data_IF_672317526131
#
_entry.id   IF_672317526131
#
_cell.length_a   1.000
_cell.length_b   1.000
_cell.length_c   1.000
_cell.angle_alpha   90.00
_cell.angle_beta   90.00
_cell.angle_gamma   90.00
#
_symmetry.space_group_name_H-M   'P 1'
#
loop_
_entity.id
_entity.type
_entity.pdbx_description
1 polymer ?
#
# COMPACT_ATOMS: atom_id res chain seq x y z
N UNK A 1 -10.33 12.51 0.75
CA UNK A 1 -11.55 12.01 1.36
C UNK A 1 -12.58 12.79 1.45
N UNK A 2 -13.87 12.54 0.83
CA UNK A 2 -15.24 12.81 1.26
C UNK A 2 -15.54 13.31 2.91
N UNK A 3 -15.74 14.76 2.73
CA UNK A 3 -16.45 15.32 3.85
C UNK A 3 -18.09 15.52 3.81
N UNK A 4 -18.66 14.88 2.71
CA UNK A 4 -20.14 14.91 2.68
C UNK A 4 -20.67 14.99 0.83
N UNK A 5 -21.70 15.04 0.84
CA UNK A 5 -22.02 14.87 -0.95
C UNK A 5 -21.56 16.07 -1.60
N UNK A 6 -20.47 15.68 -2.71
CA UNK A 6 -20.28 16.63 -3.51
C UNK A 6 -18.78 17.26 -2.83
N UNK A 7 -18.65 17.43 -2.14
CA UNK A 7 -17.46 17.51 -0.79
C UNK A 7 -16.38 16.73 -0.96
N UNK A 8 -15.61 16.90 -2.02
CA UNK A 8 -13.92 16.36 -1.58
C UNK A 8 -12.90 17.37 -0.91
N UNK A 9 -12.53 16.86 0.10
CA UNK A 9 -10.94 17.51 0.46
C UNK A 9 -9.89 16.52 0.41
N UNK A 10 -9.18 17.64 -0.34
CA UNK A 10 -7.86 17.52 0.07
C UNK A 10 -6.73 17.51 1.17
N UNK A 11 -6.45 16.27 1.47
CA UNK A 11 -5.77 16.26 2.53
C UNK A 11 -4.62 16.77 2.35
N UNK A 12 -3.90 16.75 1.49
CA UNK A 12 -2.48 16.77 1.48
C UNK A 12 -1.95 17.02 -0.70
N UNK A 13 -1.56 18.40 -0.97
CA UNK A 13 -0.74 18.45 -2.05
C UNK A 13 0.54 17.56 -1.84
N UNK A 14 0.30 16.35 -1.95
CA UNK A 14 1.43 15.32 -3.00
C UNK A 14 1.37 15.31 -3.83
N UNK A 15 3.01 14.78 -4.95
CA UNK A 15 2.51 14.40 -6.06
C UNK A 15 1.85 13.68 -6.56
N UNK A 16 0.75 13.61 -7.36
CA UNK A 16 0.29 12.79 -8.35
C UNK A 16 1.19 12.15 -9.55
N UNK A 17 1.25 10.61 -9.11
CA UNK A 17 1.75 10.13 -10.28
C UNK A 17 0.85 9.59 -10.69
N UNK A 18 1.16 9.74 -12.53
CA UNK A 18 0.36 9.07 -13.35
C UNK A 18 1.70 8.30 -14.56
N UNK A 19 1.05 7.54 -15.41
CA UNK A 19 1.51 6.55 -16.07
C UNK A 19 0.96 5.62 -17.08
N UNK A 20 1.38 5.37 -18.31
CA UNK A 20 1.00 4.31 -18.91
C UNK A 20 1.07 2.53 -18.41
N UNK A 21 0.33 1.85 -18.37
CA UNK A 21 0.91 0.64 -17.80
C UNK A 21 1.23 -0.38 -18.47
N UNK A 22 1.61 0.00 -19.80
CA UNK A 22 2.85 -0.88 -20.77
C UNK A 22 3.91 -0.11 -20.91
N UNK A 23 3.87 1.04 -19.61
CA UNK A 23 5.02 2.01 -19.57
C UNK A 23 5.49 2.58 -20.75
N UNK A 24 6.40 3.68 -20.64
CA UNK A 24 6.75 5.07 -21.43
C UNK A 24 6.08 6.22 -21.17
N UNK A 25 6.49 7.29 -22.06
CA UNK A 25 5.56 8.52 -21.51
C UNK A 25 5.20 8.78 -23.35
N UNK A 26 3.90 8.52 -23.40
CA UNK A 26 2.98 8.97 -24.27
C UNK A 26 2.60 10.44 -24.71
N UNK A 27 2.17 10.49 -25.90
CA UNK A 27 1.55 12.51 -25.87
C UNK A 27 0.28 11.82 -25.27
N UNK A 28 -1.03 11.36 -25.14
CA UNK A 28 -2.02 11.07 -23.95
C UNK A 28 -1.09 11.51 -22.74
N UNK A 29 -0.54 10.83 -22.10
CA UNK A 29 -0.04 11.26 -20.98
C UNK A 29 0.79 12.45 -20.12
N UNK A 30 1.52 12.84 -21.74
CA UNK A 30 2.29 14.27 -21.43
C UNK A 30 1.25 14.86 -20.90
N UNK A 31 -0.45 14.77 -22.14
CA UNK A 31 -1.76 16.29 -21.94
C UNK A 31 -2.17 16.19 -20.48
N UNK A 32 -2.03 14.69 -20.49
CA UNK A 32 -3.15 14.70 -18.75
C UNK A 32 -1.90 15.24 -17.45
N UNK A 33 -0.98 14.78 -17.55
CA UNK A 33 0.10 15.91 -16.81
C UNK A 33 -0.35 17.33 -16.95
N UNK A 34 -0.18 17.69 -18.00
CA UNK A 34 -0.32 18.80 -18.34
C UNK A 34 -1.84 20.02 -17.93
N UNK A 35 -2.63 19.32 -17.97
CA UNK A 35 -4.17 19.13 -17.75
C UNK A 35 -4.50 19.38 -16.21
N UNK A 36 -3.52 18.28 -15.50
CA UNK A 36 -3.62 18.14 -14.33
C UNK A 36 -2.78 19.49 -13.29
N UNK A 37 -1.89 19.70 -14.31
CA UNK A 37 -1.03 21.09 -13.57
C UNK A 37 -1.39 22.31 -13.96
N UNK A 38 -2.23 22.83 -15.26
CA UNK A 38 -2.81 23.85 -15.36
C UNK A 38 -4.17 24.12 -14.05
N UNK A 39 -4.73 22.96 -13.73
CA UNK A 39 -6.02 22.86 -12.70
C UNK A 39 -4.97 23.37 -11.10
N UNK A 40 -3.55 23.09 -11.35
CA UNK A 40 -2.81 23.76 -9.94
C UNK A 40 -2.91 22.51 -8.98
N UNK A 41 -2.37 21.27 -9.86
CA UNK A 41 -2.31 20.28 -8.89
C UNK A 41 -0.21 19.57 -9.14
N UNK A 42 0.44 18.87 -8.53
CA UNK A 42 1.46 18.64 -8.82
C UNK A 42 1.20 17.31 -8.94
N UNK A 43 1.26 17.11 -10.57
CA UNK A 43 1.08 15.98 -11.47
C UNK A 43 2.53 15.54 -11.99
N UNK A 44 3.06 14.65 -11.89
CA UNK A 44 3.99 14.00 -12.94
C UNK A 44 3.71 12.48 -13.55
N UNK A 45 4.14 12.86 -14.59
CA UNK A 45 4.25 11.31 -15.71
C UNK A 45 5.50 10.37 -15.28
N UNK A 46 5.05 9.43 -15.11
CA UNK A 46 6.35 8.68 -15.35
C UNK A 46 6.63 7.39 -16.03
N UNK A 47 7.72 6.90 -16.44
CA UNK A 47 7.97 5.93 -17.54
C UNK A 47 7.45 4.23 -16.63
N UNK A 48 7.96 4.16 -16.04
CA UNK A 48 7.63 3.06 -15.19
C UNK A 48 6.61 2.94 -14.51
N UNK A 49 5.31 3.38 -14.14
CA UNK A 49 4.04 3.24 -13.42
C UNK A 49 4.15 2.05 -12.46
N UNK A 50 4.32 0.71 -13.05
CA UNK A 50 4.42 -0.32 -12.27
C UNK A 50 5.02 -0.78 -11.07
N UNK A 51 6.73 -0.07 -11.19
CA UNK A 51 7.68 -0.37 -10.39
C UNK A 51 7.04 0.79 -9.15
N UNK A 52 6.28 1.96 -9.31
CA UNK A 52 5.98 2.73 -8.47
C UNK A 52 4.17 2.27 -8.00
N UNK A 53 3.43 1.42 -8.64
CA UNK A 53 2.29 0.79 -7.48
C UNK A 53 2.75 -0.16 -6.97
N UNK A 54 4.21 -1.18 -7.24
CA UNK A 54 4.37 -2.25 -6.35
C UNK A 54 5.22 -1.35 -4.98
N UNK A 55 5.89 -0.61 -5.22
CA UNK A 55 6.49 -0.23 -4.10
C UNK A 55 5.61 0.86 -3.09
N UNK A 56 4.59 1.11 -3.62
CA UNK A 56 3.82 1.84 -2.70
C UNK A 56 2.80 0.20 -2.07
N UNK A 57 2.47 -0.45 -2.71
CA UNK A 57 2.07 -1.81 -2.62
C UNK A 57 2.76 -2.62 -1.37
N UNK A 58 4.05 -2.52 -1.68
CA UNK A 58 4.63 -3.36 -0.76
C UNK A 58 4.64 -2.72 1.07
N UNK A 59 4.32 -1.19 0.78
CA UNK A 59 4.63 -0.49 1.97
C UNK A 59 2.74 -0.38 2.83
N UNK A 60 2.06 -0.91 1.85
CA UNK A 60 0.29 -0.57 1.74
C UNK A 60 0.38 -2.21 2.93
N UNK A 61 0.90 -3.01 2.30
CA UNK A 61 0.94 -4.69 2.81
C UNK A 61 1.66 -4.54 4.00
N UNK A 62 2.92 -4.33 4.45
CA UNK A 62 3.33 -3.88 5.54
C UNK A 62 2.87 -3.69 6.71
N UNK A 63 2.44 -2.23 6.47
CA UNK A 63 1.64 -1.32 7.22
C UNK A 63 0.02 -1.62 7.76
N UNK A 64 -1.14 -1.98 6.56
CA UNK A 64 -2.13 -1.70 6.76
C UNK A 64 -2.99 -2.78 7.80
N UNK A 65 -2.31 -3.55 7.20
CA UNK A 65 -2.81 -4.90 7.76
C UNK A 65 -2.53 -5.72 9.54
N UNK A 66 -1.25 -5.18 9.55
CA UNK A 66 -0.32 -4.86 11.18
C UNK A 66 -0.75 -4.34 12.14
N UNK A 67 -0.73 -2.77 11.59
CA UNK A 67 -1.31 -1.60 12.15
C UNK A 67 -2.85 -2.02 12.57
N UNK A 68 -3.76 -2.38 11.69
CA UNK A 68 -5.40 -2.98 11.88
C UNK A 68 -5.14 -3.94 12.79
N UNK A 69 -4.71 -5.19 12.81
CA UNK A 69 -4.90 -6.13 13.85
C UNK A 69 -4.77 -5.59 15.32
N UNK A 70 -3.18 -4.75 15.60
CA UNK A 70 -2.78 -4.66 16.55
C UNK A 70 -3.68 -3.06 17.47
N UNK A 71 -4.61 -2.85 16.22
CA UNK A 71 -4.82 -1.24 16.58
C UNK A 71 -3.51 0.03 17.05
N UNK A 72 -2.44 -0.36 16.62
CA UNK A 72 -1.83 1.04 16.73
C UNK A 72 -1.26 2.11 15.40
N UNK A 73 -0.66 3.03 15.74
CA UNK A 73 0.15 3.55 14.80
C UNK A 73 1.39 2.27 14.11
N UNK A 74 1.96 3.61 13.22
CA UNK A 74 2.80 3.14 12.33
C UNK A 74 4.10 2.77 13.16
N UNK A 75 4.42 4.11 14.03
CA UNK A 75 5.77 4.39 15.27
C UNK A 75 5.42 3.20 15.84
N UNK A 76 4.27 2.96 16.82
CA UNK A 76 3.97 1.87 17.50
C UNK A 76 4.05 0.52 17.61
N UNK A 77 3.78 0.14 16.22
CA UNK A 77 4.10 -1.27 15.21
C UNK A 77 5.45 -1.23 15.42
N UNK A 78 6.26 -0.30 14.98
CA UNK A 78 7.90 -0.39 14.48
C UNK A 78 8.73 -0.17 15.89
N UNK A 79 8.39 0.23 17.02
CA UNK A 79 8.87 0.12 18.47
C UNK A 79 8.58 -1.29 18.83
N UNK A 80 7.92 -1.81 18.85
CA UNK A 80 7.83 -3.49 19.06
C UNK A 80 7.95 -4.50 18.35
N UNK A 81 8.92 -5.41 18.54
CA UNK A 81 9.82 -5.85 17.36
C UNK A 81 9.00 -7.22 17.15
N UNK A 82 8.12 -8.00 18.05
CA UNK A 82 6.86 -8.84 17.60
C UNK A 82 6.36 -8.29 16.45
N UNK A 83 5.38 -7.00 16.42
CA UNK A 83 4.73 -6.41 15.95
C UNK A 83 5.22 -6.19 14.77
N UNK A 84 6.21 -5.42 14.25
CA UNK A 84 7.25 -4.95 13.41
C UNK A 84 7.80 -6.46 12.91
N UNK A 85 8.01 -7.75 12.87
CA UNK A 85 8.40 -9.08 12.65
C UNK A 85 6.53 -9.49 11.43
N UNK A 86 5.65 -9.31 11.94
CA UNK A 86 4.84 -9.61 11.37
C UNK A 86 4.67 -8.47 10.34
N UNK A 87 4.94 -7.24 10.05
CA UNK A 87 4.68 -6.30 9.15
C UNK A 87 6.22 -6.78 8.18
N UNK A 88 7.39 -7.03 8.56
CA UNK A 88 8.40 -7.32 7.52
C UNK A 88 7.83 -8.54 7.16
N UNK A 89 7.59 -9.62 7.62
CA UNK A 89 7.05 -10.93 7.02
C UNK A 89 6.05 -10.59 5.60
N UNK A 90 5.39 -9.87 5.94
CA UNK A 90 4.13 -9.66 4.83
C UNK A 90 5.14 -8.72 3.55
N UNK A 91 5.86 -7.88 3.77
CA UNK A 91 6.53 -6.75 2.92
C UNK A 91 7.11 -7.94 2.31
N UNK A 92 8.22 -8.86 3.19
CA UNK A 92 8.97 -9.59 2.15
C UNK A 92 7.85 -10.99 1.13
N UNK A 93 7.04 -11.07 1.93
CA UNK A 93 5.96 -12.12 0.70
C UNK A 93 6.14 -11.37 -0.31
N UNK A 94 5.69 -10.08 -0.26
CA UNK A 94 5.00 -8.69 -1.15
C UNK A 94 6.32 -8.59 -2.24
N UNK A 95 7.62 -8.59 -1.51
CA UNK A 95 8.31 -8.20 -2.57
C UNK A 95 8.57 -9.49 -3.54
N UNK A 96 8.49 -10.40 -2.83
CA UNK A 96 8.62 -11.72 -3.86
C UNK A 96 7.83 -12.17 -5.12
N UNK A 97 6.64 -11.58 -4.44
CA UNK A 97 5.60 -11.53 -5.83
C UNK A 97 6.35 -10.46 -6.58
N UNK A 98 6.77 -9.35 -6.55
CA UNK A 98 7.07 -8.19 -7.51
C UNK A 98 8.11 -9.25 -8.55
N UNK A 99 9.37 -9.82 -7.42
CA UNK A 99 10.38 -10.39 -7.85
C UNK A 99 9.48 -11.16 -9.37
N UNK A 100 8.87 -11.51 -9.13
CA UNK A 100 8.08 -12.81 -9.84
C UNK A 100 7.81 -12.44 -11.45
N UNK A 101 7.48 -10.92 -10.65
CA UNK A 101 6.60 -9.90 -11.67
C UNK A 101 7.96 -9.07 -12.60
N UNK A 102 9.62 -9.54 -12.24
CA UNK A 102 10.51 -8.51 -12.94
C UNK A 102 10.08 -7.64 -12.54
N UNK A 103 9.30 -6.36 -11.66
CA UNK A 103 9.38 -5.16 -11.09
C UNK A 103 10.35 -4.73 -10.93
N UNK A 104 11.28 -3.37 -11.44
CA UNK A 104 11.94 -3.16 -11.77
C UNK A 104 12.34 -2.10 -10.37
N UNK A 105 12.41 -2.83 -8.76
CA UNK A 105 12.04 -1.84 -7.29
C UNK A 105 13.27 -0.66 -7.57
N UNK A 106 13.61 0.41 -6.97
CA UNK A 106 14.33 1.40 -7.02
C UNK A 106 14.80 1.21 -5.34
N UNK A 107 15.14 -0.17 -5.04
CA UNK A 107 15.39 -0.30 -3.54
C UNK A 107 16.01 -1.84 -3.93
N UNK A 108 16.89 -2.21 -2.84
CA UNK A 108 17.62 -4.00 -2.62
C UNK A 108 16.88 -4.31 -0.73
N UNK A 109 16.88 -3.37 -0.68
CA UNK A 109 16.59 -4.09 1.13
C UNK A 109 15.55 -3.78 1.17
N UNK A 110 14.45 -4.48 0.96
CA UNK A 110 13.03 -4.35 1.56
C UNK A 110 12.42 -3.88 2.89
N UNK A 111 13.00 -4.40 3.63
CA UNK A 111 12.74 -3.88 5.54
C UNK A 111 13.56 -2.57 5.55
N UNK A 112 14.80 -2.63 5.47
CA UNK A 112 14.83 -0.80 5.27
C UNK A 112 14.20 0.15 4.75
N UNK A 113 13.51 -0.16 3.15
CA UNK A 113 12.29 0.78 2.39
C UNK A 113 11.39 1.02 3.36
N UNK A 114 10.53 -0.29 3.85
CA UNK A 114 9.36 0.29 4.89
C UNK A 114 9.73 0.76 5.98
N UNK A 115 10.79 0.23 6.55
CA UNK A 115 11.10 1.17 7.64
C UNK A 115 11.31 2.74 7.50
N UNK A 116 12.20 3.35 6.44
CA UNK A 116 12.41 4.65 5.86
C UNK A 116 10.80 5.48 5.77
N UNK A 117 10.06 4.40 4.93
CA UNK A 117 8.23 4.66 4.89
C UNK A 117 7.91 4.95 6.17
N UNK A 118 8.42 4.12 7.09
CA UNK A 118 7.26 4.09 8.25
C UNK A 118 7.99 5.32 9.23
N UNK A 119 9.22 5.52 9.29
CA UNK A 119 9.22 6.91 9.77
C UNK A 119 8.67 7.97 9.46
N UNK A 120 8.44 8.45 8.10
CA UNK A 120 7.44 9.82 7.88
C UNK A 120 6.69 9.76 8.38
N UNK A 121 5.68 8.55 8.96
CA UNK A 121 4.52 8.45 9.15
C UNK A 121 4.69 8.10 10.85
N UNK A 122 4.97 7.98 11.19
CA UNK A 122 5.13 7.49 13.00
C UNK A 122 3.70 7.14 13.42
N UNK A 123 3.15 8.56 13.84
CA UNK A 123 2.00 8.88 14.17
C UNK A 123 0.47 8.68 13.48
N UNK A 124 0.83 8.01 12.08
CA UNK A 124 -0.03 7.52 11.45
C UNK A 124 -0.97 6.29 11.33
N UNK A 125 -2.26 6.88 10.96
CA UNK A 125 -3.04 5.35 11.68
C UNK A 125 -3.17 5.15 9.64
N UNK A 126 -3.03 3.79 9.07
CA UNK A 126 -3.27 3.28 7.64
C UNK A 126 -5.05 3.39 7.54
N UNK A 127 -5.69 3.76 6.47
CA UNK A 127 -6.92 3.78 5.92
C UNK A 127 -7.47 2.39 6.45
N UNK A 128 -6.86 1.29 6.23
CA UNK A 128 -7.54 0.33 6.98
C UNK A 128 -7.50 -0.10 8.27
N UNK A 129 -6.63 0.39 8.96
CA UNK A 129 -7.17 0.90 10.41
C UNK A 129 -8.37 1.48 10.73
N UNK A 130 -8.37 2.73 9.99
CA UNK A 130 -9.16 3.73 9.98
C UNK A 130 -11.09 3.08 10.11
N UNK A 131 -10.90 2.18 8.53
CA UNK A 131 -11.93 2.03 8.42
C UNK A 131 -12.08 0.47 9.15
N UNK A 132 -11.71 -0.21 10.06
CA UNK A 132 -12.13 -0.73 11.26
C UNK A 132 -12.33 -0.14 12.55
N UNK A 133 -11.85 1.15 12.46
CA UNK A 133 -12.11 1.81 13.87
C UNK A 133 -13.44 2.20 13.47
N UNK A 134 -13.66 2.70 12.56
CA UNK A 134 -14.93 2.38 11.65
C UNK A 134 -16.20 1.91 11.71
N UNK A 135 -16.17 0.12 11.93
CA UNK A 135 -16.89 -0.81 11.76
C UNK A 135 -17.12 -0.64 9.75
N UNK A 136 -16.40 -0.32 9.24
CA UNK A 136 -16.56 -0.86 7.73
C UNK A 136 -15.37 -1.65 7.19
N UNK A 137 -16.03 -1.86 5.88
CA UNK A 137 -15.25 -3.12 5.60
C UNK A 137 -14.41 -2.71 5.06
N UNK A 138 -13.11 -3.04 4.93
CA UNK A 138 -11.70 -2.61 4.52
C UNK A 138 -10.93 -3.47 3.21
N UNK A 139 -10.10 -2.85 2.61
CA UNK A 139 -9.48 -3.26 1.33
C UNK A 139 -8.44 -4.62 1.80
N UNK A 140 -8.90 -5.28 2.11
CA UNK A 140 -7.48 -6.51 3.28
C UNK A 140 -7.62 -7.22 2.03
N UNK A 141 -8.81 -7.82 0.90
CA UNK A 141 -8.87 -8.40 0.10
C UNK A 141 -7.71 -8.22 -1.42
N UNK A 142 -7.93 -7.16 -1.07
CA UNK A 142 -7.14 -6.20 -2.63
C UNK A 142 -5.07 -6.19 -2.21
N UNK A 143 -5.40 -5.57 -0.43
CA UNK A 143 -4.11 -5.37 -0.19
C UNK A 143 -3.21 -6.89 0.48
N UNK A 144 -3.46 -7.42 1.68
CA UNK A 144 -2.55 -8.75 2.11
C UNK A 144 -3.15 -9.62 1.29
N UNK A 145 -4.69 -10.13 1.02
CA UNK A 145 -5.12 -10.93 0.18
C UNK A 145 -4.83 -11.04 -0.95
N UNK A 146 -4.17 -9.84 -1.97
CA UNK A 146 -3.73 -9.90 -2.95
C UNK A 146 -2.51 -10.98 -2.90
N UNK A 147 -1.59 -10.81 -2.16
CA UNK A 147 -0.16 -11.37 -2.06
C UNK A 147 -0.51 -12.97 -1.60
N UNK A 148 -1.78 -13.26 -1.40
CA UNK A 148 -2.36 -14.61 -0.76
C UNK A 148 -2.33 -15.18 -2.19
N UNK A 149 -3.87 -14.42 -2.81
CA UNK A 149 -3.69 -15.22 -4.38
C UNK A 149 -2.90 -15.06 -5.15
N UNK A 150 -1.80 -14.17 -5.58
CA UNK A 150 -0.78 -14.08 -6.16
C UNK A 150 0.18 -15.40 -5.64
N UNK A 151 0.56 -15.90 -4.30
CA UNK A 151 1.50 -16.87 -4.02
C UNK A 151 0.57 -18.17 -4.83
N UNK A 152 -0.55 -17.78 -4.43
CA UNK A 152 -1.33 -19.36 -4.62
C UNK A 152 -1.16 -19.90 -6.39
N UNK A 153 -1.61 -18.73 -7.12
CA UNK A 153 -1.26 -18.90 -8.66
C UNK A 153 0.46 -19.18 -8.65
N UNK A 154 1.60 -19.02 -7.97
CA UNK A 154 2.44 -19.16 -8.41
C UNK A 154 2.67 -20.65 -7.54
N UNK A 155 2.10 -20.97 -6.61
CA UNK A 155 2.75 -22.07 -5.53
C UNK A 155 4.26 -21.49 -4.65
N UNK A 156 3.79 -20.57 -3.89
CA UNK A 156 4.41 -19.67 -3.33
C UNK A 156 3.44 -19.65 -1.97
N UNK A 157 3.75 -20.23 -0.93
CA UNK A 157 3.53 -19.70 0.58
C UNK A 157 3.80 -18.53 0.98
N UNK A 158 2.65 -17.86 1.47
CA UNK A 158 2.83 -16.73 1.74
C UNK A 158 1.77 -16.61 3.19
N UNK A 159 2.57 -17.18 4.19
CA UNK A 159 1.89 -17.21 5.45
C UNK A 159 1.75 -15.82 6.61
N UNK A 160 2.21 -15.40 6.72
CA UNK A 160 2.10 -14.01 7.09
C UNK A 160 1.17 -13.31 6.25
N UNK A 161 0.71 -13.06 5.09
CA UNK A 161 -0.29 -12.31 4.73
C UNK A 161 -2.01 -13.00 4.49
N UNK A 162 -1.31 -14.48 4.53
CA UNK A 162 -2.46 -15.24 4.57
C UNK A 162 -3.09 -15.34 6.37
N UNK A 163 -2.72 -15.25 7.32
CA UNK A 163 -3.04 -15.18 8.77
C UNK A 163 -3.29 -13.77 8.99
N UNK A 164 -2.52 -12.56 8.33
CA UNK A 164 -3.16 -11.23 8.65
C UNK A 164 -4.25 -11.16 7.86
N UNK A 165 -4.58 -11.66 6.71
CA UNK A 165 -6.15 -11.55 5.95
C UNK A 165 -7.21 -12.38 6.98
N UNK A 166 -6.90 -13.71 7.40
CA UNK A 166 -7.89 -14.01 7.85
C UNK A 166 -8.38 -13.47 9.31
N UNK A 167 -7.58 -13.03 10.01
CA UNK A 167 -7.99 -12.04 11.21
C UNK A 167 -8.18 -10.67 11.10
N UNK A 168 -8.40 -10.39 9.99
CA UNK A 168 -8.58 -9.10 9.57
C UNK A 168 -10.23 -9.33 9.19
N UNK A 169 -10.35 -10.63 7.86
CA UNK A 169 -12.11 -10.73 7.88
C UNK A 169 -12.49 -11.24 8.81
N UNK A 170 -11.97 -12.00 9.95
CA UNK A 170 -12.52 -12.29 11.33
C UNK A 170 -13.23 -11.53 12.35
N UNK A 171 -12.58 -9.95 12.62
CA UNK A 171 -12.92 -8.67 12.65
C UNK A 171 -14.06 -8.24 11.77
N UNK A 172 -14.10 -8.05 10.70
CA UNK A 172 -15.34 -7.68 9.84
C UNK A 172 -16.38 -8.35 9.71
N UNK A 173 -15.90 -10.19 10.23
CA UNK A 173 -17.48 -10.78 10.76
C UNK A 173 -18.54 -9.92 11.86
N UNK A 174 -18.20 -9.22 12.77
CA UNK A 174 -18.13 -8.97 14.05
C UNK A 174 -19.13 -7.18 13.61
N UNK A 175 -19.36 -7.00 12.29
CA UNK A 175 -19.92 -5.60 12.28
C UNK A 175 -20.65 -5.28 10.92
#
# INVERSE_FOLDING_TARGET
>A
AMKGPGHAHHNNMSMIRIGEMNGGITQRLKKLEKVWGDAGFNAKAFEDIEQLIWEKFICNVAWSGSCSIFRKTLGEVMNNEHMFDIAKGCALEARKMGDLKKVNFTFENTVEYITEFGKKLLHSKPSMLQDIEAKKLCEIDAINGMVVTLGEKNNIKTPYNSVVTSLIKAQELEY
#
